data_IF_910345928118
#
_entry.id   IF_910345928118
#
_cell.length_a   1.000
_cell.length_b   1.000
_cell.length_c   1.000
_cell.angle_alpha   90.00
_cell.angle_beta   90.00
_cell.angle_gamma   90.00
#
_symmetry.space_group_name_H-M   'P 1'
#
loop_
_entity.id
_entity.type
_entity.pdbx_description
1 polymer ?
#
# COMPACT_ATOMS: atom_id res chain seq x y z
N UNK A 1 52.27 4.03 3.36
CA UNK A 1 51.13 3.79 4.84
C UNK A 1 50.17 5.08 4.38
N UNK A 2 49.71 5.12 3.37
CA UNK A 2 48.26 5.84 3.18
C UNK A 2 47.08 4.97 2.37
N UNK A 3 46.63 4.47 3.74
CA UNK A 3 45.14 3.73 3.29
C UNK A 3 44.03 4.06 2.47
N UNK A 4 43.88 4.21 1.10
CA UNK A 4 42.73 4.98 0.31
C UNK A 4 41.73 3.73 0.92
N UNK A 5 40.59 4.82 2.00
CA UNK A 5 39.82 4.10 2.45
C UNK A 5 38.36 4.08 0.91
N UNK A 6 38.49 3.22 0.65
CA UNK A 6 37.05 3.00 -0.31
C UNK A 6 36.09 3.48 0.41
N UNK A 7 35.27 4.61 -0.39
CA UNK A 7 34.14 5.10 0.00
C UNK A 7 33.22 3.55 -0.34
N UNK A 8 32.92 2.83 0.01
CA UNK A 8 31.49 1.79 -0.14
C UNK A 8 30.48 3.08 -0.15
N UNK A 9 29.85 3.38 -1.20
CA UNK A 9 28.86 3.90 -2.03
C UNK A 9 28.03 2.91 -1.28
N UNK A 10 27.17 3.94 -0.14
CA UNK A 10 26.21 3.06 0.35
C UNK A 10 24.84 3.22 -0.78
N UNK A 11 24.30 2.30 -1.19
CA UNK A 11 23.41 1.73 -2.31
C UNK A 11 21.74 2.64 -1.97
N UNK A 12 21.24 3.64 -2.72
CA UNK A 12 20.58 4.37 -2.40
C UNK A 12 19.14 3.43 -2.58
N UNK A 13 19.27 2.34 -2.01
CA UNK A 13 18.27 1.35 -3.10
C UNK A 13 16.71 1.15 -2.35
N UNK A 14 16.15 1.89 -1.57
CA UNK A 14 14.93 2.34 -1.05
C UNK A 14 14.21 3.47 -1.24
N UNK A 15 14.10 3.79 -2.60
CA UNK A 15 13.20 4.86 -2.98
C UNK A 15 11.95 5.04 -2.92
N UNK A 16 11.30 5.54 -1.59
CA UNK A 16 10.20 5.38 -1.70
C UNK A 16 9.39 7.18 -2.79
N UNK A 17 8.26 6.79 -3.22
CA UNK A 17 7.68 8.23 -3.71
C UNK A 17 6.71 8.96 -2.87
N UNK A 18 7.02 9.82 -2.48
CA UNK A 18 6.19 10.86 -1.26
C UNK A 18 4.71 11.37 -2.28
N UNK A 19 4.04 10.52 -2.73
CA UNK A 19 2.36 10.82 -3.12
C UNK A 19 1.71 11.88 -2.66
N UNK A 20 1.28 11.88 -1.17
CA UNK A 20 1.06 13.58 -1.10
C UNK A 20 1.55 13.61 0.55
N UNK A 21 2.09 15.15 0.58
CA UNK A 21 2.26 15.53 2.25
C UNK A 21 1.29 16.51 2.65
N UNK A 22 0.54 15.87 3.57
CA UNK A 22 0.52 17.34 4.66
C UNK A 22 1.09 17.84 5.66
N UNK A 23 1.14 18.47 5.24
CA UNK A 23 2.28 20.13 6.52
C UNK A 23 1.86 20.44 7.68
N UNK A 24 0.52 20.02 7.83
CA UNK A 24 0.14 20.57 8.85
C UNK A 24 -0.83 18.78 9.12
N UNK A 25 -1.35 18.60 10.58
CA UNK A 25 -2.17 17.47 10.98
C UNK A 25 -3.37 17.63 9.92
N UNK A 26 -3.91 16.88 9.26
CA UNK A 26 -5.46 16.80 8.54
C UNK A 26 -6.57 16.27 9.95
N UNK A 27 -7.61 16.97 10.69
CA UNK A 27 -8.54 16.51 11.44
C UNK A 27 -9.39 15.45 10.91
N UNK A 28 -10.43 14.46 10.88
CA UNK A 28 -11.41 13.45 10.67
C UNK A 28 -12.26 14.08 9.48
N UNK A 29 -12.56 15.07 9.92
CA UNK A 29 -13.52 15.85 9.10
C UNK A 29 -12.91 17.02 7.52
N UNK A 30 -11.53 16.84 7.81
CA UNK A 30 -10.84 17.03 6.52
C UNK A 30 -10.25 16.17 5.73
N UNK A 31 -11.02 14.88 5.73
CA UNK A 31 -10.46 13.69 5.02
C UNK A 31 -11.63 12.64 4.78
N UNK A 32 -12.03 13.01 3.56
CA UNK A 32 -12.97 11.58 2.67
C UNK A 32 -12.48 10.52 2.17
N UNK A 33 -13.62 9.97 1.93
CA UNK A 33 -13.23 8.81 1.08
C UNK A 33 -14.35 8.75 -0.05
N UNK A 34 -13.85 8.22 -1.22
CA UNK A 34 -14.67 8.29 -2.65
C UNK A 34 -14.38 6.70 -2.68
N UNK A 35 -15.51 5.71 -2.22
CA UNK A 35 -15.31 4.09 -2.43
C UNK A 35 -16.24 3.50 -3.28
N UNK A 36 -15.13 3.66 -4.92
CA UNK A 36 -15.84 2.99 -5.61
C UNK A 36 -15.26 2.01 -6.63
N UNK A 37 -15.76 0.98 -7.41
CA UNK A 37 -15.29 -0.14 -8.16
C UNK A 37 -14.46 0.10 -9.56
N UNK A 38 -15.08 1.90 -9.23
CA UNK A 38 -13.94 2.86 -10.61
C UNK A 38 -12.65 2.74 -10.03
N UNK A 39 -11.95 2.69 -9.03
CA UNK A 39 -11.15 2.65 -8.65
C UNK A 39 -10.31 1.29 -8.26
N UNK A 40 -10.98 0.26 -8.55
CA UNK A 40 -11.08 -1.23 -8.71
C UNK A 40 -9.75 -1.50 -9.41
N UNK A 41 -8.71 -2.56 -9.52
CA UNK A 41 -7.36 -3.05 -10.32
C UNK A 41 -8.23 -3.12 -11.82
N UNK A 42 -7.36 -2.48 -13.05
CA UNK A 42 -7.77 -2.71 -14.12
C UNK A 42 -7.13 -4.66 -14.48
N UNK A 43 -7.68 -5.26 -14.78
CA UNK A 43 -7.36 -6.79 -15.21
C UNK A 43 -5.74 -6.06 -16.65
N UNK A 44 -4.22 -6.69 -16.51
CA UNK A 44 -3.60 -6.91 -17.84
C UNK A 44 -4.51 -7.10 -18.88
N UNK A 45 -3.62 -6.30 -19.94
CA UNK A 45 -4.52 -6.80 -21.01
C UNK A 45 -3.41 -8.39 -21.75
N UNK A 46 -2.57 -8.66 -21.69
CA UNK A 46 -1.91 -10.15 -21.36
C UNK A 46 -2.58 -10.98 -20.62
N UNK A 47 -2.75 -12.00 -21.37
CA UNK A 47 -3.67 -13.11 -20.25
C UNK A 47 -2.80 -14.35 -19.68
N UNK A 48 -1.98 -14.00 -20.24
CA UNK A 48 -0.46 -15.12 -19.24
C UNK A 48 -0.25 -14.44 -18.12
N UNK A 49 -0.09 -13.04 -17.89
CA UNK A 49 -0.31 -12.20 -16.57
C UNK A 49 -0.95 -12.11 -15.96
N UNK A 50 -1.98 -11.99 -16.32
CA UNK A 50 -3.38 -12.42 -15.61
C UNK A 50 -3.69 -13.75 -15.03
N UNK A 51 -3.03 -14.79 -16.05
CA UNK A 51 -3.23 -16.30 -15.39
C UNK A 51 -2.01 -16.62 -14.57
N UNK A 52 -0.91 -15.73 -14.47
CA UNK A 52 0.49 -16.44 -13.37
C UNK A 52 0.27 -15.41 -11.85
N UNK A 53 -1.26 -14.88 -11.76
CA UNK A 53 -1.64 -14.65 -9.89
C UNK A 53 -2.39 -15.58 -9.88
N UNK A 54 -3.08 -16.56 -10.68
CA UNK A 54 -3.54 -17.78 -10.25
C UNK A 54 -2.34 -18.72 -9.68
N UNK A 55 -1.48 -19.16 -10.53
CA UNK A 55 -0.27 -19.77 -10.70
C UNK A 55 0.42 -20.16 -9.60
N UNK A 56 0.77 -18.46 -8.96
CA UNK A 56 2.08 -17.97 -8.06
C UNK A 56 0.82 -17.92 -6.97
N UNK A 57 -0.56 -17.82 -6.81
CA UNK A 57 -1.25 -18.11 -5.54
C UNK A 57 -1.26 -19.62 -4.96
N UNK A 58 -1.81 -20.52 -6.43
CA UNK A 58 -2.14 -21.86 -6.05
C UNK A 58 -0.41 -22.74 -5.68
N UNK A 59 0.57 -22.08 -5.75
CA UNK A 59 2.04 -22.77 -5.35
C UNK A 59 2.14 -21.92 -4.06
N UNK A 60 1.28 -21.06 -3.57
CA UNK A 60 1.89 -20.28 -1.86
C UNK A 60 0.67 -21.18 -1.72
N UNK A 61 -1.16 -20.99 -1.61
CA UNK A 61 -0.92 -21.72 -0.59
C UNK A 61 -0.93 -23.71 -0.71
N UNK A 62 -0.08 -24.03 -1.33
CA UNK A 62 0.46 -25.53 -1.50
C UNK A 62 1.32 -25.88 -0.57
N UNK A 63 2.44 -24.60 -0.26
CA UNK A 63 3.14 -24.24 0.72
C UNK A 63 2.99 -23.89 2.31
N UNK A 64 1.54 -23.55 2.09
CA UNK A 64 1.19 -22.97 3.59
C UNK A 64 -0.41 -22.88 2.91
N UNK A 65 -1.25 -24.23 3.33
CA UNK A 65 -2.29 -24.45 3.37
C UNK A 65 -3.39 -23.53 4.65
N UNK A 66 -2.27 -22.81 5.56
CA UNK A 66 -3.59 -22.04 6.60
C UNK A 66 -3.58 -20.48 6.27
N UNK A 67 -2.85 -20.54 4.80
CA UNK A 67 -3.14 -19.10 3.95
C UNK A 67 -4.58 -18.76 3.23
N UNK A 68 -5.21 -18.03 3.78
CA UNK A 68 -6.47 -17.76 2.95
C UNK A 68 -6.65 -16.37 2.28
N UNK A 69 -7.22 -15.80 1.38
CA UNK A 69 -7.78 -14.29 0.88
C UNK A 69 -8.74 -13.80 1.36
N UNK A 70 -7.87 -12.41 1.85
CA UNK A 70 -8.44 -11.46 2.54
C UNK A 70 -8.78 -10.27 1.63
N UNK A 71 -10.02 -9.89 2.18
CA UNK A 71 -10.32 -8.66 0.86
C UNK A 71 -9.55 -7.26 1.72
N UNK A 72 -8.84 -6.68 0.70
CA UNK A 72 -8.60 -4.90 1.43
C UNK A 72 -8.88 -3.85 0.43
N UNK A 73 -8.50 -2.88 0.83
CA UNK A 73 -8.59 -1.59 -0.05
C UNK A 73 -7.93 -1.24 -1.08
N UNK A 74 -7.92 -1.22 -2.28
CA UNK A 74 -6.85 -0.52 -2.92
C UNK A 74 -6.84 0.90 -2.97
N UNK A 75 -5.91 1.30 -3.18
CA UNK A 75 -5.60 2.92 -3.27
C UNK A 75 -5.47 2.84 -5.03
N UNK A 76 -6.34 3.86 -5.22
CA UNK A 76 -6.69 4.47 -6.47
C UNK A 76 -5.91 5.81 -6.72
N UNK A 77 -5.80 6.24 -6.06
CA UNK A 77 -5.64 7.76 -5.62
C UNK A 77 -6.16 8.87 -4.98
N UNK A 78 -5.81 10.19 -4.70
CA UNK A 78 -6.57 11.42 -4.04
C UNK A 78 -6.64 12.31 -4.97
N UNK A 79 -7.39 13.60 -4.03
CA UNK A 79 -8.31 14.85 -4.94
C UNK A 79 -7.43 15.79 -3.79
N UNK A 80 -7.20 16.87 -3.92
CA UNK A 80 -6.80 17.88 -2.98
C UNK A 80 -7.31 18.82 -3.21
N UNK A 81 -7.95 19.68 -2.03
CA UNK A 81 -8.85 20.39 -2.26
C UNK A 81 -8.37 21.72 -1.02
N UNK A 82 -8.04 22.49 -1.82
CA UNK A 82 -7.88 24.00 -0.76
C UNK A 82 -9.06 24.83 -0.61
N UNK A 83 -9.60 25.04 0.90
CA UNK A 83 -10.56 26.44 0.55
C UNK A 83 -9.73 27.87 0.43
N UNK A 84 -10.52 28.15 -0.21
CA UNK A 84 -10.42 29.68 -0.84
C UNK A 84 -10.06 30.56 0.36
N UNK A 85 -9.07 31.57 0.52
CA UNK A 85 -8.86 32.29 1.28
C UNK A 85 -7.67 31.80 2.61
N UNK A 86 -7.64 30.73 3.12
CA UNK A 86 -6.32 30.67 3.36
C UNK A 86 -5.35 29.20 3.45
N UNK A 87 -3.99 29.35 3.35
CA UNK A 87 -3.60 28.16 3.05
C UNK A 87 -3.51 26.95 4.23
N UNK A 88 -4.33 27.24 5.04
CA UNK A 88 -4.33 26.50 6.38
C UNK A 88 -5.49 25.64 6.37
N UNK A 89 -6.30 25.20 5.69
CA UNK A 89 -7.53 23.99 5.73
C UNK A 89 -7.34 23.54 4.31
N UNK A 90 -6.89 22.75 3.85
CA UNK A 90 -6.66 21.37 2.78
C UNK A 90 -7.84 20.52 3.58
N UNK A 91 -8.31 19.87 2.44
CA UNK A 91 -8.84 18.49 2.42
C UNK A 91 -8.56 17.74 1.97
N UNK A 92 -8.89 16.22 2.23
CA UNK A 92 -8.36 15.24 0.68
C UNK A 92 -9.26 14.22 1.44
N UNK A 93 -9.59 14.19 -0.40
CA UNK A 93 -10.53 12.84 -0.33
C UNK A 93 -9.50 11.67 -1.17
N UNK A 94 -9.63 10.92 -0.34
CA UNK A 94 -8.99 9.38 -0.90
C UNK A 94 -9.77 8.45 -1.67
N UNK A 95 -9.38 8.29 -2.92
CA UNK A 95 -9.87 7.47 -3.99
C UNK A 95 -9.78 6.18 -3.85
N UNK A 96 -10.44 4.89 -3.59
CA UNK A 96 -10.55 3.81 -2.79
C UNK A 96 -11.49 2.55 -3.68
N UNK A 97 -10.83 1.96 -3.96
CA UNK A 97 -11.48 0.55 -4.97
C UNK A 97 -11.01 -0.89 -3.81
N UNK A 98 -11.53 -1.86 -4.37
CA UNK A 98 -11.39 -2.83 -3.58
C UNK A 98 -10.36 -3.92 -4.44
N UNK A 99 -9.67 -4.77 -3.81
CA UNK A 99 -8.54 -5.86 -4.10
C UNK A 99 -8.77 -6.63 -3.44
N UNK A 100 -7.66 -7.83 -3.22
CA UNK A 100 -7.52 -8.90 -2.23
C UNK A 100 -6.18 -9.55 -1.96
N UNK A 101 -5.75 -9.96 -0.99
CA UNK A 101 -4.26 -10.76 -0.95
C UNK A 101 -3.90 -11.43 -1.98
N UNK A 102 -4.36 -12.27 -2.85
CA UNK A 102 -3.98 -12.80 -3.66
C UNK A 102 -3.85 -12.35 -4.74
N UNK A 103 -4.67 -11.18 -5.19
CA UNK A 103 -3.85 -10.32 -6.27
C UNK A 103 -2.66 -9.37 -6.16
N UNK A 104 -2.76 -9.01 -4.61
CA UNK A 104 -1.55 -8.43 -4.09
C UNK A 104 -0.32 -9.57 -4.22
N UNK A 105 -0.54 -10.70 -3.85
CA UNK A 105 0.78 -11.87 -3.85
C UNK A 105 0.91 -12.09 -5.43
N UNK A 106 -0.06 -12.26 -6.28
CA UNK A 106 0.39 -12.29 -7.89
C UNK A 106 1.01 -11.09 -8.17
N UNK A 107 0.78 -10.13 -7.86
CA UNK A 107 1.14 -9.00 -8.73
C UNK A 107 2.29 -8.08 -8.22
N UNK A 108 2.29 -7.49 -7.01
CA UNK A 108 2.93 -6.50 -6.73
C UNK A 108 4.35 -7.31 -5.59
N UNK A 109 4.12 -8.42 -5.37
CA UNK A 109 4.30 -9.66 -4.60
C UNK A 109 5.25 -10.73 -5.57
N UNK A 110 4.81 -10.39 -6.88
CA UNK A 110 5.42 -11.21 -8.10
C UNK A 110 7.11 -10.80 -8.17
N UNK A 111 7.60 -12.03 -8.51
CA UNK A 111 9.09 -12.11 -9.21
C UNK A 111 8.74 -11.30 -10.68
N UNK A 112 7.99 -10.90 -10.98
CA UNK A 112 7.71 -10.14 -12.53
C UNK A 112 6.86 -8.91 -12.51
N UNK A 113 6.49 -8.57 -11.02
CA UNK A 113 5.93 -7.76 -11.01
C UNK A 113 5.85 -6.03 -12.25
N UNK A 114 7.16 -6.04 -12.23
CA UNK A 114 7.06 -4.56 -13.04
C UNK A 114 6.72 -4.68 -14.74
N UNK A 115 6.44 -6.06 -14.82
CA UNK A 115 5.93 -6.61 -16.39
C UNK A 115 4.22 -6.02 -15.99
N UNK A 116 3.38 -5.77 -14.55
CA UNK A 116 2.55 -5.00 -14.51
C UNK A 116 2.52 -3.62 -14.41
N UNK A 117 3.28 -2.99 -14.62
CA UNK A 117 3.85 -1.68 -14.51
C UNK A 117 3.36 -1.25 -15.75
N UNK A 118 2.38 0.59 -16.30
CA UNK A 118 2.46 1.09 -17.37
C UNK A 118 3.66 2.21 -17.60
N UNK A 119 4.44 2.25 -18.40
CA UNK A 119 5.22 3.49 -18.42
C UNK A 119 4.34 5.24 -18.07
N UNK A 120 4.23 5.41 -17.03
CA UNK A 120 3.82 6.63 -16.84
C UNK A 120 4.00 7.13 -15.53
N UNK A 121 4.32 8.74 -15.35
CA UNK A 121 4.71 9.32 -14.03
C UNK A 121 3.47 9.38 -12.85
N UNK A 122 2.28 9.33 -13.52
CA UNK A 122 0.98 9.19 -12.35
C UNK A 122 0.94 7.58 -11.79
N UNK A 123 1.47 7.50 -10.50
CA UNK A 123 1.43 6.13 -10.17
C UNK A 123 0.27 5.59 -10.27
N UNK A 124 -0.99 6.09 -10.26
CA UNK A 124 -2.31 5.72 -10.20
C UNK A 124 -2.52 4.79 -11.87
N UNK A 125 -1.87 5.59 -12.50
CA UNK A 125 -1.79 4.64 -13.92
C UNK A 125 -0.58 3.66 -13.90
N UNK A 126 0.09 4.42 -13.92
CA UNK A 126 1.60 3.07 -13.14
C UNK A 126 0.79 1.85 -12.95
N UNK A 127 0.68 1.72 -11.68
CA UNK A 127 0.20 0.84 -10.88
C UNK A 127 -1.14 0.21 -11.13
N UNK A 128 -1.80 0.42 -12.68
CA UNK A 128 -2.98 0.77 -12.98
C UNK A 128 -3.66 -1.15 -12.62
N UNK A 129 -2.58 -2.28 -13.10
CA UNK A 129 -2.64 -3.49 -13.03
C UNK A 129 -2.17 -4.65 -11.89
N UNK A 130 -1.89 -3.53 -10.55
CA UNK A 130 -1.53 -3.91 -9.94
C UNK A 130 -2.38 -3.80 -8.45
N UNK A 131 -2.59 -4.93 -7.34
CA UNK A 131 -3.18 -5.18 -6.03
C UNK A 131 -3.36 -3.59 -5.87
N UNK A 132 -2.17 -2.84 -5.31
CA UNK A 132 -1.84 -1.56 -4.53
C UNK A 132 -2.94 -1.90 -3.07
N UNK A 133 -2.85 -2.35 -2.67
CA UNK A 133 -3.66 -2.26 -1.02
C UNK A 133 -2.80 -0.96 -0.25
N UNK A 134 -3.82 -0.82 0.05
CA UNK A 134 -3.79 0.49 0.95
C UNK A 134 -3.03 0.01 2.45
N UNK A 135 -1.79 0.07 2.45
CA UNK A 135 -1.58 0.12 4.53
C UNK A 135 -2.00 1.40 4.94
N UNK A 136 -2.00 0.91 6.39
CA UNK A 136 -1.53 2.48 7.43
C UNK A 136 -0.47 1.63 8.14
N UNK A 137 -0.22 3.12 8.79
CA UNK A 137 0.93 3.22 9.42
C UNK A 137 1.29 4.61 10.77
N UNK A 138 1.71 4.04 11.97
CA UNK A 138 1.66 5.11 12.70
C UNK A 138 3.12 5.63 13.44
N UNK A 139 3.07 6.72 13.21
CA UNK A 139 5.06 7.05 14.48
C UNK A 139 4.20 7.32 15.82
N UNK A 140 4.62 6.72 16.74
CA UNK A 140 3.84 6.67 17.93
C UNK A 140 5.07 7.33 18.98
N UNK A 141 5.18 8.82 19.43
CA UNK A 141 5.99 9.57 20.31
C UNK A 141 5.76 9.08 21.51
N UNK A 142 6.37 9.09 22.46
CA UNK A 142 6.14 8.52 24.03
C UNK A 142 6.33 10.05 24.10
N UNK A 143 6.04 10.02 25.81
CA UNK A 143 6.18 11.16 26.67
C UNK A 143 7.62 12.03 26.75
N UNK A 144 8.20 10.95 26.98
CA UNK A 144 9.80 10.79 27.25
C UNK A 144 10.40 10.98 25.67
N UNK A 145 9.89 11.34 24.90
CA UNK A 145 10.25 12.16 23.24
C UNK A 145 11.04 10.65 23.01
N UNK A 146 10.77 9.35 22.72
CA UNK A 146 11.05 8.40 21.84
C UNK A 146 9.63 8.02 21.02
N UNK A 147 10.44 7.22 20.42
CA UNK A 147 10.05 7.18 18.74
C UNK A 147 9.48 5.35 19.04
N UNK A 148 8.40 4.87 19.08
CA UNK A 148 8.19 3.19 19.30
C UNK A 148 8.17 2.70 17.71
N UNK A 149 9.04 1.59 18.16
CA UNK A 149 9.71 0.49 16.87
C UNK A 149 8.72 -1.12 17.36
N UNK A 150 8.45 -2.25 16.43
CA UNK A 150 8.41 -3.25 16.86
C UNK A 150 9.37 -3.65 15.77
N UNK A 151 9.56 -5.11 16.67
CA UNK A 151 10.59 -6.17 15.83
C UNK A 151 9.47 -7.59 15.09
N UNK A 152 9.74 -7.09 13.82
CA UNK A 152 9.13 -8.27 13.61
C UNK A 152 9.79 -10.00 13.70
N UNK A 153 9.13 -10.96 13.58
CA UNK A 153 9.36 -12.30 13.81
C UNK A 153 10.43 -12.28 12.52
N UNK A 154 11.41 -13.59 13.03
CA UNK A 154 11.78 -14.21 11.94
C UNK A 154 11.25 -14.96 10.70
N UNK A 155 9.83 -15.72 11.55
CA UNK A 155 9.00 -16.57 10.99
C UNK A 155 7.66 -16.07 10.04
N UNK A 156 7.48 -14.81 9.21
CA UNK A 156 6.89 -13.98 8.69
C UNK A 156 6.96 -14.05 7.11
N UNK A 157 6.05 -14.15 6.73
CA UNK A 157 6.08 -13.95 5.04
C UNK A 157 6.96 -12.75 4.42
N UNK A 158 7.10 -11.54 5.36
CA UNK A 158 7.58 -10.63 4.40
C UNK A 158 8.11 -9.76 5.70
N UNK A 159 9.69 -9.30 5.34
CA UNK A 159 10.38 -8.18 5.86
C UNK A 159 10.30 -9.10 7.63
N UNK A 160 10.61 -10.18 7.31
CA UNK A 160 11.52 -10.90 8.62
C UNK A 160 12.62 -10.51 9.21
N UNK A 161 12.37 -10.32 10.73
CA UNK A 161 13.35 -9.69 11.90
C UNK A 161 13.78 -8.25 11.34
N UNK A 162 12.84 -7.72 10.88
CA UNK A 162 12.98 -5.79 10.36
C UNK A 162 12.45 -5.19 11.68
N UNK A 163 12.62 -4.03 12.11
CA UNK A 163 12.34 -3.31 12.47
C UNK A 163 10.25 -2.03 11.64
N UNK A 164 9.12 -1.87 12.49
CA UNK A 164 8.70 -1.24 11.54
C UNK A 164 7.73 -0.37 12.75
N UNK A 165 6.98 0.45 12.12
CA UNK A 165 5.99 0.82 12.81
C UNK A 165 4.90 0.23 12.64
N UNK A 166 4.23 0.58 14.58
CA UNK A 166 2.38 -0.34 14.57
C UNK A 166 1.83 0.13 13.23
N UNK A 167 0.88 -0.47 12.54
CA UNK A 167 0.44 -0.51 11.31
C UNK A 167 -0.23 -1.75 11.10
N UNK A 168 -0.90 -1.54 9.90
CA UNK A 168 -1.63 -3.07 9.30
C UNK A 168 -2.64 -2.95 7.78
N UNK A 169 -2.88 -3.63 7.22
CA UNK A 169 -3.99 -3.27 5.89
C UNK A 169 -4.89 -3.83 6.70
N UNK A 170 -6.16 -2.79 6.40
CA UNK A 170 -7.59 -2.79 7.32
C UNK A 170 -8.42 -3.44 5.74
N UNK A 171 -9.54 -4.49 6.77
CA UNK A 171 -9.99 -5.39 5.96
C UNK A 171 -11.73 -4.46 5.86
N UNK A 172 -12.45 -5.36 5.04
CA UNK A 172 -13.62 -4.40 4.46
C UNK A 172 -14.32 -5.81 5.44
N UNK A 173 -15.34 -4.80 6.41
CA UNK A 173 -16.41 -5.84 7.06
C UNK A 173 -17.44 -5.67 6.66
N UNK A 174 -17.71 -6.80 5.98
CA UNK A 174 -19.57 -6.78 5.26
C UNK A 174 -20.45 -7.55 6.39
N UNK A 175 -21.22 -6.48 6.54
CA UNK A 175 -22.21 -6.31 7.70
C UNK A 175 -23.07 -7.13 6.47
N UNK A 176 -24.08 -8.39 7.79
CA UNK A 176 -25.09 -9.42 6.59
C UNK A 176 -25.98 -8.56 5.79
N UNK A 177 -26.05 -7.27 6.22
CA UNK A 177 -27.00 -6.69 5.01
C UNK A 177 -26.50 -5.78 3.69
N UNK A 178 -25.58 -5.84 3.42
CA UNK A 178 -24.98 -5.33 2.06
C UNK A 178 -24.79 -3.78 2.15
N UNK A 179 -24.99 -3.20 3.57
CA UNK A 179 -25.44 -1.78 3.40
C UNK A 179 -24.31 -0.86 4.08
N UNK A 180 -23.78 -0.10 3.76
CA UNK A 180 -22.62 1.02 4.73
C UNK A 180 -23.53 1.96 5.63
N UNK A 181 -22.96 1.75 6.72
CA UNK A 181 -23.15 2.70 7.58
C UNK A 181 -22.03 3.74 8.04
N UNK A 182 -21.95 4.63 7.50
CA UNK A 182 -21.11 5.36 8.38
C UNK A 182 -21.19 5.43 9.61
N UNK A 183 -20.64 5.23 10.44
CA UNK A 183 -20.46 6.17 11.72
C UNK A 183 -19.62 7.67 12.29
#
# INVERSE_FOLDING_TARGET
>A
MSSSSCCCSMDPGYSFHLLLSCPSPLPRSQVSVDFSAAYDRIPHPDANLEHSINEIWNERIQKNPALYNGQKFRYGGYDLHYVDSSEQESSVCLRLGLTDYRTFVGTNLSPIWEKFLVPSEDDCIRCQHTSSPLGNGAIVETIDERILVLKRSKNVGEFPGYFVFPGGHSELNRDKTGLFHPK
#
